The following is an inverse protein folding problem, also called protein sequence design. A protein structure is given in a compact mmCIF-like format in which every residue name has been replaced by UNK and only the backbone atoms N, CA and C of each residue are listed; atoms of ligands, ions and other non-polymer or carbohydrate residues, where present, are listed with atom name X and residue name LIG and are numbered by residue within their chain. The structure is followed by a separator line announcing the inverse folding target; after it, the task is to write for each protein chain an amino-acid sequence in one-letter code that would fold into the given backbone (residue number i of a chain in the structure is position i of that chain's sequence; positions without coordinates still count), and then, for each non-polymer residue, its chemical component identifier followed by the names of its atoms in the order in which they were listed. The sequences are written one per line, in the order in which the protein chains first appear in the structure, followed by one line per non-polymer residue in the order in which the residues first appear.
data_IF_860056622557
#
_entry.id   IF_860056622557
#
_cell.length_a   1.000
_cell.length_b   1.000
_cell.length_c   1.000
_cell.angle_alpha   90.00
_cell.angle_beta   90.00
_cell.angle_gamma   90.00
#
_symmetry.space_group_name_H-M   'P 1'
#
loop_
_entity.id
_entity.type
_entity.pdbx_description
1 polymer ?
#
# COMPACT_ATOMS: atom_id res chain seq x y z
N UNK A 1 9.54 1.89 -34.40
CA UNK A 1 10.25 2.84 -33.00
C UNK A 1 9.06 2.48 -31.68
N UNK A 2 9.03 1.78 -31.26
CA UNK A 2 8.33 1.21 -30.11
C UNK A 2 8.67 2.08 -28.80
N UNK A 3 7.23 3.24 -29.03
CA UNK A 3 7.82 4.33 -27.75
C UNK A 3 8.07 3.75 -26.66
N UNK A 4 8.63 4.52 -25.31
CA UNK A 4 8.65 4.28 -24.29
C UNK A 4 7.42 3.90 -23.20
N UNK A 5 6.72 2.66 -23.22
CA UNK A 5 5.70 2.72 -21.76
C UNK A 5 6.59 3.26 -20.74
N UNK A 6 6.42 4.15 -20.20
CA UNK A 6 6.31 4.65 -19.02
C UNK A 6 6.46 3.67 -17.86
N UNK A 7 7.45 3.15 -17.64
CA UNK A 7 7.98 1.98 -16.74
C UNK A 7 7.44 1.99 -15.52
N UNK A 8 6.10 1.93 -15.20
CA UNK A 8 5.65 2.05 -13.76
C UNK A 8 6.35 1.31 -13.12
N UNK A 9 7.14 1.59 -12.02
CA UNK A 9 8.03 1.18 -10.60
C UNK A 9 7.00 0.95 -9.17
N UNK A 10 7.95 -0.04 -8.60
CA UNK A 10 7.30 0.35 -7.23
C UNK A 10 9.25 0.21 -6.76
N UNK A 11 9.48 0.44 -5.89
CA UNK A 11 10.38 1.39 -5.01
C UNK A 11 10.69 -0.03 -3.75
N UNK A 12 12.41 -0.04 -3.58
CA UNK A 12 12.90 -0.98 -2.75
C UNK A 12 12.04 -1.03 -1.07
N UNK A 13 11.88 0.01 -0.92
CA UNK A 13 10.56 0.25 0.68
C UNK A 13 9.28 -0.06 0.53
N UNK A 14 8.46 -0.83 -0.67
CA UNK A 14 7.54 -1.66 -0.62
C UNK A 14 7.69 -2.97 -0.40
N UNK A 15 8.37 -3.32 -0.84
CA UNK A 15 9.03 -4.66 -1.34
C UNK A 15 9.68 -5.05 0.15
N UNK A 16 10.03 -4.19 0.96
CA UNK A 16 10.82 -4.31 2.36
C UNK A 16 9.66 -4.78 3.04
N UNK A 17 8.33 -4.21 2.90
CA UNK A 17 7.74 -3.40 4.02
C UNK A 17 6.83 -5.09 4.01
N UNK A 18 6.47 -5.47 2.18
CA UNK A 18 5.62 -6.90 2.28
C UNK A 18 6.79 -7.98 3.53
N UNK A 19 7.80 -7.76 2.76
CA UNK A 19 8.92 -9.10 3.59
C UNK A 19 8.72 -8.87 5.02
N UNK A 20 9.02 -7.55 5.60
CA UNK A 20 8.92 -7.44 7.17
C UNK A 20 7.27 -7.70 7.52
N UNK A 21 6.12 -7.76 7.01
CA UNK A 21 5.07 -7.71 7.14
C UNK A 21 5.07 -9.57 7.26
N UNK A 22 5.47 -9.79 6.43
CA UNK A 22 4.97 -11.30 6.21
C UNK A 22 6.10 -12.68 7.08
N UNK A 23 7.13 -12.07 6.84
CA UNK A 23 8.51 -13.28 7.44
C UNK A 23 9.51 -12.52 8.56
N UNK A 24 10.46 -13.12 8.62
CA UNK A 24 10.59 -14.32 9.37
C UNK A 24 9.61 -14.35 11.00
N UNK A 25 9.21 -15.56 11.29
CA UNK A 25 8.96 -16.85 10.35
C UNK A 25 8.19 -16.87 8.89
N UNK A 26 8.69 -17.76 7.72
CA UNK A 26 7.53 -17.55 6.86
C UNK A 26 6.42 -18.74 7.04
N UNK A 27 5.38 -18.65 6.52
CA UNK A 27 4.61 -19.50 6.12
C UNK A 27 5.19 -20.40 4.96
N UNK A 28 4.43 -21.45 5.00
CA UNK A 28 4.99 -22.37 3.83
C UNK A 28 4.66 -22.09 3.05
N UNK A 29 5.69 -22.28 1.53
CA UNK A 29 5.30 -22.07 0.45
C UNK A 29 5.99 -20.84 0.13
N UNK A 30 6.13 -19.63 1.54
CA UNK A 30 6.08 -18.12 1.08
C UNK A 30 7.36 -17.95 0.76
N UNK A 31 8.25 -18.80 1.23
CA UNK A 31 9.93 -18.06 1.07
C UNK A 31 10.15 -18.99 -0.87
N UNK A 32 9.39 -19.97 -0.82
CA UNK A 32 9.54 -20.32 -2.21
C UNK A 32 8.76 -19.53 -3.67
N UNK A 33 7.52 -19.00 -3.04
CA UNK A 33 6.89 -18.23 -4.25
C UNK A 33 7.86 -17.30 -4.23
N UNK A 34 8.66 -16.14 -3.33
CA UNK A 34 9.21 -14.92 -3.79
C UNK A 34 10.29 -15.61 -4.11
N UNK A 35 11.12 -16.92 -4.10
CA UNK A 35 12.51 -17.02 -5.26
C UNK A 35 12.21 -17.54 -6.14
N UNK A 36 10.66 -17.98 -6.69
CA UNK A 36 10.62 -18.34 -8.03
C UNK A 36 9.55 -17.11 -8.75
N UNK A 37 9.98 -16.02 -8.23
CA UNK A 37 9.46 -14.32 -8.55
C UNK A 37 10.74 -13.31 -8.60
N UNK A 38 11.79 -14.19 -8.06
CA UNK A 38 13.37 -14.05 -8.35
C UNK A 38 13.76 -12.75 -7.13
N UNK A 39 13.01 -12.81 -5.67
CA UNK A 39 12.82 -12.22 -4.96
C UNK A 39 13.52 -12.89 -3.40
N UNK A 40 14.95 -12.74 -3.10
CA UNK A 40 15.03 -13.70 -2.46
C UNK A 40 15.04 -12.72 -1.14
N UNK A 41 14.62 -13.40 -0.37
CA UNK A 41 14.08 -12.61 0.96
C UNK A 41 15.28 -12.37 2.14
N UNK A 42 16.27 -12.88 1.74
CA UNK A 42 17.72 -13.05 2.53
C UNK A 42 18.59 -11.59 1.69
N UNK A 43 18.47 -11.20 0.83
CA UNK A 43 19.15 -10.35 0.08
C UNK A 43 18.58 -8.61 0.16
N UNK A 44 19.36 -8.02 0.08
CA UNK A 44 19.02 -5.99 0.55
C UNK A 44 17.68 -6.50 -1.16
N UNK A 45 16.83 -5.55 -0.93
CA UNK A 45 15.45 -5.56 -1.76
C UNK A 45 16.29 -4.62 -3.15
N UNK A 46 16.32 -4.69 -4.35
CA UNK A 46 16.61 -4.24 -5.45
C UNK A 46 15.86 -2.63 -5.74
N UNK A 47 16.61 -1.24 -5.65
CA UNK A 47 16.29 -0.22 -5.87
C UNK A 47 14.69 0.13 -6.48
N UNK A 48 14.36 -0.64 -8.00
CA UNK A 48 12.99 -0.81 -7.40
C UNK A 48 12.76 -2.51 -8.50
N UNK A 49 11.15 -2.33 -8.44
CA UNK A 49 10.60 -3.39 -9.19
C UNK A 49 9.47 -2.98 -10.39
N UNK A 50 9.40 -3.70 -11.40
CA UNK A 50 8.49 -3.75 -12.61
C UNK A 50 6.81 -4.21 -11.44
N UNK A 51 5.77 -2.64 -11.96
CA UNK A 51 4.63 -2.94 -11.33
C UNK A 51 4.14 -4.62 -11.62
N UNK A 52 4.18 -4.89 -12.84
CA UNK A 52 3.69 -6.53 -12.97
C UNK A 52 3.97 -7.16 -11.91
N UNK A 53 5.60 -7.02 -11.18
CA UNK A 53 6.53 -7.94 -10.80
C UNK A 53 5.59 -8.19 -9.12
N UNK A 54 5.38 -6.80 -8.58
CA UNK A 54 4.88 -6.80 -7.41
C UNK A 54 3.55 -6.74 -7.20
N UNK A 55 2.47 -6.60 -8.60
CA UNK A 55 1.19 -7.44 -8.56
C UNK A 55 1.42 -9.18 -8.01
N UNK A 56 1.97 -9.85 -8.89
CA UNK A 56 2.59 -11.07 -8.52
C UNK A 56 3.18 -11.77 -7.21
N UNK A 57 3.82 -10.30 -6.75
CA UNK A 57 4.06 -10.71 -5.34
C UNK A 57 3.36 -10.30 -4.41
N UNK A 58 1.87 -9.46 -4.43
CA UNK A 58 0.75 -9.36 -3.19
C UNK A 58 -0.10 -10.65 -3.94
N UNK A 59 -0.21 -11.21 -4.48
CA UNK A 59 -1.24 -11.87 -5.35
C UNK A 59 -0.72 -13.14 -4.49
N UNK A 60 0.67 -13.66 -4.58
CA UNK A 60 1.26 -15.09 -4.07
C UNK A 60 1.20 -14.94 -2.51
N UNK A 61 1.49 -13.97 -2.31
CA UNK A 61 1.60 -13.39 -0.73
C UNK A 61 -0.20 -13.50 -0.33
N UNK A 62 -0.73 -12.88 -0.60
CA UNK A 62 -2.01 -12.68 -0.47
C UNK A 62 -2.99 -14.28 -0.06
N UNK A 63 -2.88 -14.89 -1.64
CA UNK A 63 -2.94 -16.30 -1.27
C UNK A 63 -2.86 -17.09 -0.33
N UNK A 64 -1.03 -17.27 -0.23
CA UNK A 64 -0.48 -18.08 1.53
C UNK A 64 -1.19 -17.47 2.31
N UNK A 65 -1.15 -16.15 2.60
CA UNK A 65 -1.45 -15.61 4.07
C UNK A 65 -3.22 -15.36 4.42
N UNK A 66 -3.95 -15.44 3.14
CA UNK A 66 -5.58 -15.24 3.48
C UNK A 66 -6.42 -15.62 2.40
N UNK A 67 -6.14 -17.16 2.47
CA UNK A 67 -6.18 -18.86 1.25
C UNK A 67 -7.53 -17.99 1.21
N UNK A 68 -8.25 -18.44 2.78
CA UNK A 68 -9.94 -18.28 2.68
C UNK A 68 -11.11 -16.85 2.72
N UNK A 69 -10.16 -15.47 2.54
CA UNK A 69 -10.72 -14.69 1.87
C UNK A 69 -10.89 -14.35 0.33
N UNK A 70 -12.05 -13.48 0.49
CA UNK A 70 -12.57 -13.06 -0.99
C UNK A 70 -11.80 -12.47 -1.65
N UNK A 71 -11.51 -12.22 -3.09
CA UNK A 71 -10.36 -11.12 -3.77
C UNK A 71 -10.58 -9.69 -2.79
N UNK A 72 -11.18 -8.87 -2.89
CA UNK A 72 -11.16 -7.52 -1.93
C UNK A 72 -10.48 -7.28 -0.84
N UNK A 73 -11.26 -8.52 -0.06
CA UNK A 73 -10.99 -8.44 1.60
C UNK A 73 -9.70 -8.63 1.55
N UNK A 74 -9.09 -10.03 0.77
CA UNK A 74 -7.95 -10.59 0.72
C UNK A 74 -6.52 -9.17 0.26
N UNK A 75 -6.94 -8.57 -0.39
CA UNK A 75 -6.21 -7.35 -0.45
C UNK A 75 -6.33 -6.15 0.13
N UNK A 76 -7.60 -6.07 0.68
CA UNK A 76 -7.58 -5.21 2.02
C UNK A 76 -6.76 -5.42 3.51
N UNK A 77 -6.77 -6.87 3.54
CA UNK A 77 -5.76 -7.12 4.11
C UNK A 77 -4.17 -7.20 4.18
N UNK A 78 -4.07 -7.05 3.18
CA UNK A 78 -2.62 -7.23 1.99
C UNK A 78 -1.89 -5.96 2.55
N UNK A 79 -3.26 -4.79 1.86
CA UNK A 79 -2.48 -3.36 2.57
C UNK A 79 -2.28 -2.56 4.01
N UNK A 80 -3.23 -3.61 4.83
CA UNK A 80 -2.92 -3.20 6.48
C UNK A 80 -2.05 -4.01 6.63
N UNK A 81 -1.43 -4.90 6.20
CA UNK A 81 -0.39 -6.21 6.32
C UNK A 81 0.91 -5.13 6.19
N UNK A 82 0.71 -4.61 4.78
CA UNK A 82 1.88 -3.87 4.23
C UNK A 82 2.16 -2.68 5.22
N UNK A 83 1.16 -1.77 5.93
CA UNK A 83 1.27 -0.85 6.50
C UNK A 83 2.54 -1.04 7.77
N UNK A 84 1.60 -1.96 8.74
CA UNK A 84 2.30 -3.06 9.48
C UNK A 84 4.05 -2.66 9.22
N UNK A 85 3.98 -3.82 8.28
CA UNK A 85 5.75 -3.71 7.45
C UNK A 85 6.06 -3.10 7.74
N UNK A 86 5.75 -2.01 6.92
CA UNK A 86 6.40 -0.48 6.48
C UNK A 86 6.83 -0.13 8.12
N UNK A 87 6.14 0.22 8.75
CA UNK A 87 6.10 0.88 10.44
C UNK A 87 7.45 -0.64 10.72
N UNK A 88 8.00 -1.32 10.25
CA UNK A 88 9.16 -2.36 11.04
C UNK A 88 10.49 -2.04 10.58
N UNK A 89 10.31 -1.10 9.02
CA UNK A 89 11.15 -0.53 8.20
C UNK A 89 12.08 0.45 9.06
N UNK A 90 13.40 0.63 8.41
CA UNK A 90 13.67 2.26 9.21
C UNK A 90 13.19 3.52 8.75
N UNK A 91 12.98 3.40 7.54
CA UNK A 91 12.55 4.57 6.54
C UNK A 91 11.16 4.53 6.58
N UNK A 92 9.64 3.80 7.18
CA UNK A 92 8.41 3.33 7.53
C UNK A 92 8.33 4.15 9.16
N UNK A 93 9.21 3.62 9.73
CA UNK A 93 9.08 3.81 10.59
C UNK A 93 9.26 5.38 11.65
N UNK A 94 10.95 5.92 11.01
CA UNK A 94 10.91 7.54 10.69
C UNK A 94 9.35 8.41 10.52
N UNK A 95 9.23 7.67 9.28
CA UNK A 95 7.97 8.67 8.10
C UNK A 95 6.79 8.47 9.02
N UNK A 96 6.55 7.35 10.01
CA UNK A 96 4.81 7.29 10.78
C UNK A 96 5.14 8.21 11.66
N UNK A 97 6.43 7.76 12.35
CA UNK A 97 6.70 9.15 13.85
C UNK A 97 6.23 10.42 13.70
N UNK A 98 6.90 10.68 12.25
CA UNK A 98 6.56 12.21 11.72
C UNK A 98 5.24 12.45 11.44
N UNK A 99 4.47 11.35 10.89
CA UNK A 99 3.19 11.70 10.47
C UNK A 99 2.19 11.67 11.60
N UNK A 100 2.50 10.87 12.67
CA UNK A 100 2.20 10.99 13.67
C UNK A 100 1.90 12.32 15.11
N UNK A 101 2.90 12.93 14.79
CA UNK A 101 3.21 14.07 15.64
C UNK A 101 1.97 15.53 14.46
N UNK A 102 1.63 15.58 13.59
CA UNK A 102 0.63 16.07 12.67
C UNK A 102 -0.32 15.71 12.65
N UNK A 103 -0.89 13.97 13.01
CA UNK A 103 -2.34 13.65 12.71
C UNK A 103 -2.71 13.34 11.57
N UNK A 104 -4.15 13.02 11.07
CA UNK A 104 -4.86 12.49 10.12
C UNK A 104 -4.67 13.60 8.85
N UNK A 105 -5.63 14.77 9.29
CA UNK A 105 -5.60 15.64 8.43
C UNK A 105 -4.76 15.71 7.48
N UNK A 106 -3.29 16.51 8.45
CA UNK A 106 -2.23 16.68 7.89
C UNK A 106 -1.29 15.91 6.80
N UNK A 107 -1.80 14.63 7.69
CA UNK A 107 -0.92 13.30 6.73
C UNK A 107 -1.76 13.05 5.71
N UNK A 108 -3.13 13.29 5.33
CA UNK A 108 -3.74 13.16 4.13
C UNK A 108 -3.04 14.43 2.93
N UNK A 109 -3.23 15.12 3.31
CA UNK A 109 -2.41 16.36 2.63
C UNK A 109 -0.99 16.02 1.88
N UNK A 110 -0.32 14.92 2.79
CA UNK A 110 0.67 14.26 2.15
C UNK A 110 0.95 13.32 1.54
N UNK A 111 -0.34 12.67 1.16
CA UNK A 111 -0.62 11.46 0.97
C UNK A 111 0.55 11.27 -0.72
N UNK A 112 0.33 12.06 -2.00
CA UNK A 112 0.76 12.06 -2.87
C UNK A 112 2.90 12.06 -2.18
N UNK A 113 3.31 12.92 -1.82
CA UNK A 113 4.30 12.92 -1.52
C UNK A 113 4.90 11.50 -1.10
N UNK A 114 4.08 11.00 -0.12
CA UNK A 114 4.48 9.56 0.85
C UNK A 114 4.43 8.79 -0.33
N UNK A 115 3.36 8.31 -1.44
CA UNK A 115 3.06 7.42 -2.25
C UNK A 115 4.29 7.31 -3.19
N UNK A 116 5.52 9.01 -3.83
CA UNK A 116 6.22 9.37 -4.36
C UNK A 116 7.64 8.38 -4.39
N UNK A 117 7.48 7.82 -2.56
CA UNK A 117 8.29 7.14 -1.84
C UNK A 117 8.13 5.70 -2.08
N UNK A 118 7.30 5.34 -2.24
CA UNK A 118 6.49 3.88 -2.53
C UNK A 118 6.90 3.27 -4.19
N UNK A 119 6.55 4.38 -5.14
CA UNK A 119 6.31 3.94 -6.74
C UNK A 119 6.18 5.69 -7.33
N UNK A 120 6.62 5.44 -8.63
CA UNK A 120 6.83 6.44 -9.45
C UNK A 120 5.31 7.19 -10.46
N UNK A 121 4.05 5.71 -9.89
CA UNK A 121 2.88 6.62 -10.63
C UNK A 121 1.79 6.62 -9.85
N UNK A 122 1.86 6.93 -8.68
CA UNK A 122 0.79 6.75 -7.25
C UNK A 122 0.46 8.56 -7.57
N UNK A 123 -0.52 9.04 -7.82
CA UNK A 123 -0.96 10.34 -7.55
C UNK A 123 -2.60 10.27 -7.09
N UNK A 124 -2.54 11.93 -5.98
CA UNK A 124 -3.76 11.77 -5.01
C UNK A 124 -4.21 12.89 -5.08
N UNK A 125 -5.41 13.56 -5.45
CA UNK A 125 -6.00 14.59 -5.30
C UNK A 125 -7.18 14.37 -4.15
N UNK A 126 -7.05 15.28 -3.52
CA UNK A 126 -7.68 15.17 -1.93
C UNK A 126 -8.92 16.20 -1.87
N UNK A 127 -10.16 16.14 -1.51
CA UNK A 127 -10.81 17.35 -2.01
C UNK A 127 -11.88 16.90 0.02
N UNK A 128 -11.72 17.71 0.70
CA UNK A 128 -12.99 18.07 1.73
C UNK A 128 -13.91 18.48 1.77
N UNK A 129 -14.68 17.38 2.35
CA UNK A 129 -16.36 17.64 2.05
C UNK A 129 -17.28 17.90 3.55
N UNK A 130 -16.31 17.52 4.34
CA UNK A 130 -16.79 18.25 5.85
C UNK A 130 -15.73 18.18 7.04
N UNK A 131 -15.30 18.45 8.09
CA UNK A 131 -14.15 18.28 8.71
C UNK A 131 -14.17 17.08 9.34
N UNK A 132 -13.02 16.48 9.37
CA UNK A 132 -12.57 14.48 9.53
C UNK A 132 -13.32 13.59 8.05
N UNK A 133 -14.07 14.90 6.70
CA UNK A 133 -14.84 13.96 6.22
C UNK A 133 -14.10 14.58 4.11
N UNK A 134 -13.42 13.51 3.93
CA UNK A 134 -12.10 13.68 2.73
C UNK A 134 -13.18 12.69 1.53
N UNK A 135 -12.65 13.23 0.20
CA UNK A 135 -12.27 12.05 -0.69
C UNK A 135 -10.87 12.19 -1.04
N UNK A 136 -10.73 10.81 -1.94
CA UNK A 136 -9.35 10.61 -2.23
C UNK A 136 -9.16 10.11 -3.29
N UNK A 137 -8.87 11.04 -4.75
CA UNK A 137 -9.01 10.33 -6.08
C UNK A 137 -7.27 9.82 -6.16
N UNK A 138 -7.04 9.10 -6.67
CA UNK A 138 -6.05 8.15 -7.14
C UNK A 138 -6.15 8.05 -8.56
N UNK A 139 -5.05 8.37 -9.36
CA UNK A 139 -5.61 8.39 -10.87
C UNK A 139 -4.92 7.00 -11.32
N UNK A 140 -4.16 6.37 -10.83
CA UNK A 140 -3.95 5.32 -11.40
C UNK A 140 -4.13 3.88 -9.68
N UNK A 141 -5.21 3.25 -10.12
CA UNK A 141 -5.35 2.02 -8.89
C UNK A 141 -5.75 1.10 -9.56
N UNK A 142 -4.93 -0.43 -9.57
CA UNK A 142 -5.28 -2.03 -10.00
C UNK A 142 -6.16 -2.44 -8.82
N UNK A 143 -5.54 -2.52 -7.60
CA UNK A 143 -6.66 -3.26 -6.63
C UNK A 143 -6.78 -2.26 -5.85
N UNK A 144 -8.08 -2.03 -5.77
CA UNK A 144 -8.47 -0.68 -4.61
C UNK A 144 -8.39 -1.88 -3.18
N UNK A 145 -9.19 -2.86 -2.98
CA UNK A 145 -8.54 -3.39 -1.72
C UNK A 145 -7.28 -2.83 -0.99
N UNK A 146 -6.63 -2.98 -1.42
CA UNK A 146 -5.26 -2.80 -1.34
C UNK A 146 -5.05 -1.33 -0.86
N UNK A 147 -5.45 -0.66 -1.48
CA UNK A 147 -5.30 0.99 -1.37
C UNK A 147 -6.18 1.18 -0.24
N UNK A 148 -7.50 0.55 -0.11
CA UNK A 148 -8.59 1.15 0.85
C UNK A 148 -7.56 0.31 2.27
N UNK A 149 -6.96 -0.80 2.53
CA UNK A 149 -6.30 -1.15 3.50
C UNK A 149 -5.26 -0.40 4.10
N UNK A 150 -4.30 0.10 3.00
CA UNK A 150 -3.38 0.88 2.89
C UNK A 150 -3.52 2.45 3.64
N UNK A 151 -5.00 2.75 3.41
CA UNK A 151 -5.68 4.24 3.65
C UNK A 151 -6.21 3.51 5.68
N UNK A 152 -7.22 2.57 5.43
CA UNK A 152 -7.01 2.59 7.15
C UNK A 152 -6.21 2.33 7.88
N UNK A 153 -5.36 1.30 7.77
CA UNK A 153 -4.27 1.26 8.55
C UNK A 153 -2.79 2.73 8.51
N UNK A 154 -2.91 3.48 7.79
CA UNK A 154 -1.87 4.44 7.89
C UNK A 154 -2.81 5.07 8.33
N UNK A 155 -4.04 5.73 8.40
CA UNK A 155 -4.85 7.33 9.30
C UNK A 155 -5.13 6.48 10.60
N UNK A 156 -5.35 5.20 10.44
CA UNK A 156 -5.16 5.22 12.17
C UNK A 156 -3.58 4.64 13.06
N UNK A 157 -2.99 4.39 12.38
CA UNK A 157 -1.24 4.31 12.58
C UNK A 157 -1.02 6.03 13.33
N UNK A 158 -1.70 7.45 12.42
CA UNK A 158 -1.29 8.62 12.75
C UNK A 158 -2.64 9.09 13.98
N UNK A 159 -3.30 8.27 14.12
CA UNK A 159 -4.42 8.56 15.35
C UNK A 159 -5.92 8.77 14.66
N UNK A 160 -6.23 8.20 13.48
CA UNK A 160 -7.92 8.46 13.28
C UNK A 160 -8.79 7.36 13.85
N UNK A 161 -9.80 7.69 14.80
CA UNK A 161 -9.94 6.68 15.63
C UNK A 161 -11.71 6.57 14.53
N UNK A 162 -12.03 5.69 14.78
CA UNK A 162 -13.49 5.39 14.30
C UNK A 162 -13.35 5.48 12.98
N UNK A 163 -12.50 5.31 11.95
CA UNK A 163 -12.03 5.28 10.98
C UNK A 163 -13.11 4.46 9.82
N UNK A 164 -14.24 5.03 8.74
CA UNK A 164 -14.79 4.33 7.39
C UNK A 164 -13.53 4.87 6.35
N UNK A 165 -12.81 4.01 5.85
CA UNK A 165 -12.51 4.01 4.47
C UNK A 165 -13.40 3.00 3.18
N UNK A 166 -14.04 3.42 2.46
CA UNK A 166 -14.53 3.17 1.42
C UNK A 166 -14.34 3.70 0.05
N UNK A 167 -14.50 2.72 -1.04
CA UNK A 167 -14.71 2.37 -2.39
C UNK A 167 -15.61 3.15 -2.67
N UNK A 168 -15.71 5.12 -3.48
CA UNK A 168 -16.81 5.64 -3.60
C UNK A 168 -16.90 5.11 -5.09
N UNK A 169 -16.21 5.30 -5.85
CA UNK A 169 -15.73 5.34 -7.24
C UNK A 169 -14.84 4.60 -7.89
N UNK A 170 -15.13 3.88 -8.82
CA UNK A 170 -13.93 3.78 -9.68
C UNK A 170 -14.46 3.86 -11.26
N UNK A 171 -13.33 3.98 -12.01
CA UNK A 171 -13.38 4.55 -13.20
C UNK A 171 -12.16 3.97 -14.10
N UNK A 172 -12.27 3.10 -14.62
CA UNK A 172 -11.14 2.33 -15.54
C UNK A 172 -9.99 2.23 -14.10
N UNK A 173 -8.84 2.99 -14.23
CA UNK A 173 -7.56 2.75 -13.46
C UNK A 173 -7.71 3.91 -12.69
N UNK A 174 -8.82 4.81 -12.39
CA UNK A 174 -8.67 5.93 -11.29
C UNK A 174 -10.03 5.04 -10.43
N UNK A 175 -9.37 5.48 -8.95
CA UNK A 175 -10.44 5.04 -8.00
C UNK A 175 -10.84 6.17 -7.14
N UNK A 176 -11.84 6.47 -6.71
CA UNK A 176 -12.19 7.72 -5.32
C UNK A 176 -12.47 6.64 -4.06
N UNK A 177 -11.84 7.17 -2.82
CA UNK A 177 -12.18 6.66 -1.98
C UNK A 177 -12.85 7.73 -1.03
N UNK A 178 -13.80 7.39 -0.37
CA UNK A 178 -14.30 8.34 0.58
C UNK A 178 -13.73 7.76 1.97
N UNK A 179 -12.86 8.96 3.08
CA UNK A 179 -12.51 8.90 4.47
C UNK A 179 -13.35 9.06 5.38
N UNK A 180 -13.75 8.66 6.55
CA UNK A 180 -14.31 9.87 7.47
C UNK A 180 -13.74 9.18 8.93
N UNK A 181 -13.31 10.12 10.01
CA UNK A 181 -13.16 9.67 11.46
C UNK A 181 -13.44 10.63 12.01
N UNK A 182 -13.65 9.86 13.61
CA UNK A 182 -13.70 10.99 14.62
C UNK A 182 -12.63 11.83 15.07
#
# INVERSE_FOLDING_TARGET
MAGGQDERVVFAASVEALLRAFGPPWKPGAREALLKLGIDPEQAPRAAYPLSLYMQLLAALGEIHFPDAIEDERYFQMGQAFIRGFERTLIGRAQLSLLQLIGPRRTLDRLTRSFRNANNYTTANLRELAPKHFEIEFGFVQIPGFYRGVLDAGLRAVGANDLSVELAKREALAATFTVRWT
#
